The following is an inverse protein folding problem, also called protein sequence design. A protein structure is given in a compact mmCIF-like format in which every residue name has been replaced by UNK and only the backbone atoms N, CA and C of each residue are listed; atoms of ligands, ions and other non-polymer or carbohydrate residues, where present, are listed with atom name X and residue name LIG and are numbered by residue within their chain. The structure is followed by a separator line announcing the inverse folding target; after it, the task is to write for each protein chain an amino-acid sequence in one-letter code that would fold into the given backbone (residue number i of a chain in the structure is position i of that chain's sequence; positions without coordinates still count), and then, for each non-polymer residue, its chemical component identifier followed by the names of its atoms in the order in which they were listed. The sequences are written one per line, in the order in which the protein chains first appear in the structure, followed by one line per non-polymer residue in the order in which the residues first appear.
data_IF_713111510626
#
_entry.id   IF_713111510626
#
_cell.length_a   1.000
_cell.length_b   1.000
_cell.length_c   1.000
_cell.angle_alpha   90.00
_cell.angle_beta   90.00
_cell.angle_gamma   90.00
#
_symmetry.space_group_name_H-M   'P 1'
#
loop_
_entity.id
_entity.type
_entity.pdbx_description
1 polymer ?
#
# COMPACT_ATOMS: atom_id res chain seq x y z
N UNK A 1 9.87 -6.45 -11.28
CA UNK A 1 9.56 -5.26 -10.45
C UNK A 1 9.20 -5.89 -8.86
N UNK A 2 9.47 -5.32 -7.92
CA UNK A 2 9.13 -5.55 -6.99
C UNK A 2 10.64 -6.00 -5.86
N UNK A 3 11.45 -5.15 -6.82
CA UNK A 3 13.43 -5.06 -5.84
C UNK A 3 13.60 -3.52 -5.76
N UNK A 4 12.59 -2.79 -4.60
CA UNK A 4 13.21 -1.79 -3.77
C UNK A 4 14.47 -1.93 -3.30
N UNK A 5 16.04 -1.45 -3.51
CA UNK A 5 16.55 -1.54 -3.05
C UNK A 5 16.84 -0.73 -2.13
N UNK A 6 15.45 0.60 -2.04
CA UNK A 6 15.99 1.46 -0.86
C UNK A 6 14.80 1.23 -0.01
N UNK A 7 14.24 0.11 0.23
CA UNK A 7 13.55 -0.14 1.39
C UNK A 7 14.55 -0.05 2.86
N UNK A 8 13.92 0.50 3.88
CA UNK A 8 12.72 1.04 4.47
C UNK A 8 12.35 2.72 4.03
N UNK A 9 13.22 3.25 3.45
CA UNK A 9 13.21 4.59 3.17
C UNK A 9 12.50 5.07 2.27
N UNK A 10 11.80 4.51 1.30
CA UNK A 10 10.46 4.87 0.10
C UNK A 10 9.91 3.11 0.73
N UNK A 11 8.59 3.78 1.10
CA UNK A 11 7.44 2.83 1.83
C UNK A 11 6.82 2.66 0.48
N UNK A 12 7.27 1.18 -0.26
CA UNK A 12 6.99 0.56 -0.92
C UNK A 12 5.38 0.18 -0.71
N UNK A 13 5.06 -0.44 0.50
CA UNK A 13 4.06 -0.62 1.22
C UNK A 13 2.80 0.79 0.59
N UNK A 14 2.89 1.66 0.31
CA UNK A 14 2.21 2.45 0.18
C UNK A 14 1.77 2.39 -1.30
N UNK A 15 2.18 1.76 -2.01
CA UNK A 15 1.50 1.70 -3.27
C UNK A 15 0.84 0.69 -4.37
N UNK A 16 -0.45 0.83 -4.42
CA UNK A 16 -1.31 0.42 -4.89
C UNK A 16 -2.01 0.65 -6.29
N UNK A 17 -2.78 0.01 -6.56
CA UNK A 17 -3.29 0.08 -7.93
C UNK A 17 -4.22 0.85 -7.73
N UNK A 18 -4.90 1.70 -9.27
CA UNK A 18 -5.59 2.85 -9.17
C UNK A 18 -7.05 2.46 -8.34
N UNK A 19 -7.63 1.49 -8.73
CA UNK A 19 -8.69 0.72 -7.99
C UNK A 19 -9.04 0.83 -6.37
N UNK A 20 -8.05 0.77 -5.88
CA UNK A 20 -7.30 0.52 -4.41
C UNK A 20 -7.20 -0.66 -4.09
N UNK A 21 -6.95 -1.67 -5.17
CA UNK A 21 -6.31 -3.27 -4.73
C UNK A 21 -4.81 -3.43 -4.03
N UNK A 22 -4.62 -4.09 -3.32
CA UNK A 22 -3.16 -4.48 -3.00
C UNK A 22 -2.58 -5.20 -3.94
N UNK A 23 -1.96 -4.39 -4.54
CA UNK A 23 -1.14 -4.97 -5.75
C UNK A 23 -0.05 -5.71 -5.16
N UNK A 24 0.85 -6.31 -6.86
CA UNK A 24 2.05 -7.23 -5.90
C UNK A 24 2.95 -6.72 -4.81
N UNK A 25 2.99 -7.76 -3.99
CA UNK A 25 4.47 -6.70 -2.65
C UNK A 25 5.37 -8.01 -3.07
N UNK A 26 6.74 -6.86 -2.61
CA UNK A 26 7.82 -8.10 -3.44
C UNK A 26 7.41 -8.99 -1.76
N UNK A 27 7.29 -8.65 -0.69
CA UNK A 27 7.81 -9.30 0.52
C UNK A 27 6.11 -10.32 0.72
N UNK A 28 5.51 -10.55 2.25
CA UNK A 28 4.22 -10.56 2.25
C UNK A 28 3.25 -9.83 2.28
N UNK A 29 2.19 -10.03 1.70
CA UNK A 29 0.84 -9.17 1.17
C UNK A 29 0.55 -8.72 3.17
N UNK A 30 0.60 -9.71 3.84
CA UNK A 30 0.01 -9.26 5.46
C UNK A 30 1.28 -8.31 6.32
N UNK A 31 2.32 -7.89 5.54
CA UNK A 31 3.40 -7.37 5.89
C UNK A 31 2.72 -6.18 5.54
N UNK A 32 2.70 -6.07 4.41
CA UNK A 32 2.42 -4.46 3.55
C UNK A 32 1.06 -3.69 4.50
N UNK A 33 -0.34 -5.32 4.62
CA UNK A 33 -1.34 -4.80 5.27
C UNK A 33 -1.03 -4.13 6.71
N UNK A 34 -0.51 -5.07 7.34
CA UNK A 34 0.31 -4.48 8.89
C UNK A 34 0.64 -3.21 8.40
N UNK A 35 1.44 -2.95 8.10
CA UNK A 35 2.19 -1.72 7.61
C UNK A 35 1.49 0.10 7.37
N UNK A 36 0.39 -0.71 6.27
CA UNK A 36 -1.21 0.30 6.13
C UNK A 36 -1.63 0.41 7.45
N UNK A 37 -2.17 -0.52 7.94
CA UNK A 37 -2.74 -0.19 8.95
C UNK A 37 -1.84 0.31 10.23
N UNK A 38 -1.41 0.80 10.41
CA UNK A 38 -0.03 1.26 11.22
C UNK A 38 -0.21 2.74 10.97
N UNK A 39 0.12 2.70 9.40
CA UNK A 39 -0.69 4.54 9.06
C UNK A 39 -1.90 4.75 9.22
N UNK A 40 -2.82 4.00 9.57
CA UNK A 40 -4.21 4.30 9.59
C UNK A 40 -4.67 4.28 8.41
N UNK A 41 -4.12 2.91 7.82
CA UNK A 41 -5.11 2.85 6.68
C UNK A 41 -5.59 1.69 6.42
N UNK A 42 -6.99 1.50 6.40
CA UNK A 42 -7.80 0.51 6.41
C UNK A 42 -8.08 -0.84 5.17
N UNK A 43 -7.84 -1.94 5.55
CA UNK A 43 -7.51 -2.47 4.29
C UNK A 43 -8.86 -3.80 4.55
N UNK A 44 -9.59 -4.30 3.49
CA UNK A 44 -10.66 -5.42 3.65
C UNK A 44 -10.85 -5.80 2.05
N UNK A 45 -10.69 -7.11 2.55
CA UNK A 45 -10.23 -8.16 1.31
C UNK A 45 -9.29 -7.30 0.18
N UNK A 46 -8.32 -7.40 0.55
CA UNK A 46 -6.88 -6.94 -0.31
C UNK A 46 -7.46 -5.35 -0.67
N UNK A 47 -8.20 -4.41 -0.09
CA UNK A 47 -8.18 -3.62 -0.74
C UNK A 47 -8.75 -2.53 0.14
N UNK A 48 -7.91 -0.78 0.12
CA UNK A 48 -8.35 -0.01 0.73
C UNK A 48 -9.58 0.42 0.44
N UNK A 49 -10.12 0.46 2.02
CA UNK A 49 -11.85 0.52 1.97
C UNK A 49 -11.91 2.17 1.47
N UNK A 50 -10.90 3.24 2.33
CA UNK A 50 -10.87 4.77 2.52
C UNK A 50 -9.75 5.01 0.83
N UNK A 51 -9.70 4.49 -0.07
CA UNK A 51 -9.62 4.92 -0.98
C UNK A 51 -9.19 6.54 -1.65
N UNK A 52 -10.57 6.24 -1.68
CA UNK A 52 -10.80 8.12 -2.00
C UNK A 52 -10.70 9.31 -1.39
N UNK A 53 -10.36 8.74 0.24
CA UNK A 53 -10.14 10.10 0.57
C UNK A 53 -8.93 9.83 1.59
N UNK A 54 -8.05 9.33 1.01
CA UNK A 54 -6.35 9.11 1.10
C UNK A 54 -5.66 9.26 -0.12
N UNK A 55 -6.45 9.26 -0.99
CA UNK A 55 -5.07 9.53 -2.47
C UNK A 55 -4.54 10.70 -2.20
N UNK A 56 -3.69 11.40 -2.31
CA UNK A 56 -3.19 12.72 -2.18
C UNK A 56 -3.17 12.99 -3.94
N UNK A 57 -3.71 13.45 -4.68
CA UNK A 57 -3.33 13.85 -6.10
C UNK A 57 -2.62 14.84 -6.50
N UNK A 58 -1.40 14.22 -6.94
CA UNK A 58 -0.40 15.19 -7.17
C UNK A 58 0.25 15.30 -8.38
N UNK A 59 -0.73 16.76 -8.95
CA UNK A 59 -1.12 17.34 -10.00
C UNK A 59 0.66 17.73 -10.17
#
# INVERSE_FOLDING_TARGET
MNKNPFAPEVPCHRVVKSNGELGGFADDIKIKIKRLQREGVQVSNNRIVDFKQKVLEVS
#
